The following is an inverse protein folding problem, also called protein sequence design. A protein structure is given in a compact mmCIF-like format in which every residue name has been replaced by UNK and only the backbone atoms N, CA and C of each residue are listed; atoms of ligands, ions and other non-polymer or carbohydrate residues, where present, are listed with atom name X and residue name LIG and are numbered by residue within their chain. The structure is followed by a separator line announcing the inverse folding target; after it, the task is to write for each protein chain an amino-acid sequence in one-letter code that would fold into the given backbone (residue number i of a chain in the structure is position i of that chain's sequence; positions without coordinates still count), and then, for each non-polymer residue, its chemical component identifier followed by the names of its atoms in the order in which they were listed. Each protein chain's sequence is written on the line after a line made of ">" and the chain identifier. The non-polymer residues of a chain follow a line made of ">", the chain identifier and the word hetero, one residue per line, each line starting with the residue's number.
data_IF_566290131363
#
_entry.id   IF_566290131363
#
_cell.length_a   1.000
_cell.length_b   1.000
_cell.length_c   1.000
_cell.angle_alpha   90.00
_cell.angle_beta   90.00
_cell.angle_gamma   90.00
#
_symmetry.space_group_name_H-M   'P 1'
#
loop_
_entity.id
_entity.type
_entity.pdbx_description
1 polymer ?
#
# COMPACT_ATOMS: atom_id res chain seq x y z
N UNK A 1 20.47 1.51 -9.35
CA UNK A 1 19.24 2.54 -9.74
C UNK A 1 20.58 3.78 -9.43
N UNK A 2 20.78 4.51 -10.81
CA UNK A 2 21.94 5.75 -10.91
C UNK A 2 21.15 6.94 -10.29
N UNK A 3 19.82 7.18 -9.33
CA UNK A 3 19.27 7.99 -9.66
C UNK A 3 18.71 8.23 -7.99
N UNK A 4 19.60 7.81 -6.61
CA UNK A 4 19.78 7.61 -5.58
C UNK A 4 20.38 8.95 -4.91
N UNK A 5 21.23 9.61 -5.65
CA UNK A 5 22.16 10.91 -5.49
C UNK A 5 23.36 10.00 -4.20
N UNK A 6 24.19 10.70 -4.34
CA UNK A 6 25.84 10.80 -3.76
C UNK A 6 25.58 9.77 -2.18
N UNK A 7 24.59 10.89 -1.37
CA UNK A 7 23.81 11.38 -0.33
C UNK A 7 22.57 10.06 0.12
N UNK A 8 22.87 9.02 -0.36
CA UNK A 8 21.61 8.29 0.23
C UNK A 8 21.29 8.33 1.30
N UNK A 9 19.73 8.83 1.54
CA UNK A 9 18.48 8.52 2.41
C UNK A 9 18.51 7.41 3.10
N UNK A 10 18.22 6.99 3.81
CA UNK A 10 18.03 5.40 4.20
C UNK A 10 16.73 4.96 3.83
N UNK A 11 15.81 5.82 3.20
CA UNK A 11 14.92 5.30 2.79
C UNK A 11 14.62 5.66 1.57
N UNK A 12 13.33 5.32 0.73
CA UNK A 12 13.31 6.17 -0.72
C UNK A 12 11.43 6.19 -0.36
N UNK A 13 11.15 7.05 -0.34
CA UNK A 13 9.06 7.06 -0.74
C UNK A 13 9.07 6.92 -2.20
N UNK A 14 8.53 5.66 -2.31
CA UNK A 14 7.87 5.52 -4.04
C UNK A 14 6.28 6.21 -4.01
N UNK A 15 5.93 6.66 -4.38
CA UNK A 15 4.48 7.31 -4.45
C UNK A 15 4.30 7.58 -6.09
N UNK A 16 3.18 7.18 -6.42
CA UNK A 16 2.23 7.03 -7.72
C UNK A 16 2.13 8.34 -8.29
N UNK A 17 1.52 8.87 -9.72
CA UNK A 17 1.03 10.05 -10.44
C UNK A 17 -0.33 10.50 -10.61
N UNK A 18 -1.05 9.46 -10.11
CA UNK A 18 -2.48 9.17 -10.15
C UNK A 18 -3.38 9.68 -9.03
N UNK A 19 -2.70 9.69 -7.77
CA UNK A 19 -3.49 10.07 -6.59
C UNK A 19 -3.25 11.30 -6.22
N UNK A 20 -4.27 12.57 -6.61
CA UNK A 20 -4.54 13.68 -6.91
C UNK A 20 -4.80 14.10 -5.45
N UNK A 21 -5.62 13.26 -4.45
CA UNK A 21 -6.27 14.06 -3.21
C UNK A 21 -4.61 13.31 -2.01
N UNK A 22 -3.56 13.05 -2.46
CA UNK A 22 -2.56 12.74 -1.37
C UNK A 22 -2.34 14.19 -0.84
N UNK A 23 -2.56 14.00 0.74
CA UNK A 23 -2.20 15.30 1.84
C UNK A 23 -0.57 15.07 2.32
N UNK A 24 -0.38 16.26 2.82
CA UNK A 24 0.92 16.27 3.37
C UNK A 24 0.99 15.64 4.99
N UNK A 25 -0.45 15.37 5.09
CA UNK A 25 -0.48 15.13 7.09
C UNK A 25 -0.50 13.54 6.36
N UNK A 26 -1.32 12.59 5.55
CA UNK A 26 -1.30 11.13 4.73
C UNK A 26 0.31 10.98 4.59
N UNK A 27 1.05 11.46 3.84
CA UNK A 27 2.53 11.14 3.74
C UNK A 27 3.20 11.32 5.10
N UNK A 28 3.15 12.38 5.83
CA UNK A 28 4.19 12.40 7.09
C UNK A 28 3.29 11.39 8.08
N UNK A 29 2.07 11.35 8.34
CA UNK A 29 1.69 10.00 9.23
C UNK A 29 2.25 8.83 8.92
N UNK A 30 2.17 8.11 7.25
CA UNK A 30 2.64 7.08 7.24
C UNK A 30 4.12 6.93 7.22
N UNK A 31 5.06 7.98 6.90
CA UNK A 31 6.60 7.53 7.44
C UNK A 31 6.53 7.69 8.91
N UNK A 32 5.98 8.48 9.76
CA UNK A 32 6.50 8.31 11.00
C UNK A 32 5.78 6.92 11.48
N UNK A 33 4.78 6.20 10.71
CA UNK A 33 4.59 5.12 11.33
C UNK A 33 5.18 4.20 11.00
N UNK A 34 5.68 3.97 9.88
CA UNK A 34 7.24 3.07 9.33
C UNK A 34 8.31 3.50 9.87
N UNK A 35 8.59 4.70 10.10
CA UNK A 35 10.33 4.52 11.13
C UNK A 35 10.02 4.50 12.49
N UNK A 36 8.49 3.72 13.15
CA UNK A 36 8.48 3.36 14.56
C UNK A 36 8.39 1.85 14.78
N UNK A 37 8.57 1.22 13.07
CA UNK A 37 9.26 -0.28 13.19
C UNK A 37 10.74 -0.73 12.39
N UNK A 38 11.05 -1.99 12.05
CA UNK A 38 12.16 -1.93 11.74
C UNK A 38 12.06 -3.13 10.24
N UNK A 39 11.58 -2.58 9.29
CA UNK A 39 11.79 -3.30 8.04
C UNK A 39 12.28 -2.71 6.92
N UNK A 40 12.58 -3.65 5.97
CA UNK A 40 13.07 -2.84 4.62
C UNK A 40 12.05 -2.67 3.48
N UNK A 41 10.39 -2.75 3.68
CA UNK A 41 9.56 -2.29 2.72
C UNK A 41 8.44 -1.94 3.75
N UNK A 42 7.39 -1.04 3.39
CA UNK A 42 6.43 -0.58 4.02
C UNK A 42 5.66 -0.28 2.95
N UNK A 43 4.49 -0.87 3.39
CA UNK A 43 3.11 -0.72 2.35
C UNK A 43 2.02 -0.37 3.36
N UNK A 44 1.01 0.77 3.07
CA UNK A 44 -0.15 1.23 3.25
C UNK A 44 -1.34 -0.04 3.01
N UNK A 45 -2.07 -0.19 4.41
CA UNK A 45 -3.48 -0.90 3.67
C UNK A 45 -4.35 0.13 5.03
N UNK A 46 -5.44 0.56 3.79
CA UNK A 46 -6.18 1.19 4.60
C UNK A 46 -8.13 0.26 4.56
N UNK A 47 -8.61 0.83 5.89
CA UNK A 47 -9.23 0.09 6.30
C UNK A 47 -10.78 0.76 4.76
N UNK A 48 -11.80 -0.53 4.96
CA UNK A 48 -12.98 -0.58 5.18
C UNK A 48 -13.50 1.24 5.07
N UNK A 49 -14.01 0.70 6.44
CA UNK A 49 -14.50 1.77 6.96
C UNK A 49 -14.31 3.14 6.85
N UNK A 50 -12.34 3.49 7.56
CA UNK A 50 -12.37 4.77 7.02
C UNK A 50 -12.29 5.40 5.48
N UNK A 51 -12.50 4.17 4.70
CA UNK A 51 -12.64 4.47 3.02
C UNK A 51 -14.26 5.21 3.16
N UNK A 52 -14.92 4.23 3.48
CA UNK A 52 -16.32 4.47 2.89
C UNK A 52 -16.95 5.48 3.87
N UNK A 53 -16.35 5.78 5.10
CA UNK A 53 -16.66 7.25 6.23
C UNK A 53 -16.26 8.43 5.12
N UNK A 54 -14.99 8.82 4.56
CA UNK A 54 -14.57 9.69 3.75
C UNK A 54 -15.18 10.05 2.53
N UNK A 55 -15.34 8.82 1.71
CA UNK A 55 -15.25 9.19 0.10
C UNK A 55 -16.39 7.53 0.12
N UNK A 56 -17.36 7.86 0.63
CA UNK A 56 -18.27 6.06 0.23
C UNK A 56 -18.91 5.70 -1.18
N UNK A 57 -18.56 7.34 -2.22
CA UNK A 57 -18.77 7.07 -3.44
C UNK A 57 -17.32 6.04 -4.73
N UNK A 58 -16.17 6.14 -3.67
CA UNK A 58 -15.31 5.73 -4.12
C UNK A 58 -15.20 3.79 -4.04
N UNK A 59 -15.09 3.68 -5.36
CA UNK A 59 -15.27 1.81 -5.05
C UNK A 59 -13.62 1.60 -5.43
N UNK A 60 -13.33 0.28 -4.44
CA UNK A 60 -11.90 -0.19 -4.58
C UNK A 60 -12.02 -1.56 -4.17
N UNK A 61 -10.75 -2.39 -4.71
CA UNK A 61 -11.01 -3.78 -4.68
C UNK A 61 -10.36 -3.98 -3.07
N UNK A 62 -10.87 -4.26 -1.97
CA UNK A 62 -11.05 -4.97 -0.75
C UNK A 62 -10.79 -6.11 -0.83
N UNK A 63 -9.69 -6.55 0.02
CA UNK A 63 -9.44 -8.10 1.09
C UNK A 63 -9.51 -8.19 2.32
N UNK A 64 -10.17 -9.61 3.12
CA UNK A 64 -10.31 -9.32 4.37
C UNK A 64 -9.22 -10.57 4.74
N UNK A 65 -8.52 -9.99 5.62
CA UNK A 65 -7.72 -10.22 7.05
C UNK A 65 -8.44 -10.76 8.72
N UNK A 66 -7.85 -11.43 9.23
CA UNK A 66 -8.72 -11.43 10.54
C UNK A 66 -8.50 -10.23 11.18
N UNK A 67 -7.60 -8.96 11.30
CA UNK A 67 -7.76 -7.82 11.58
C UNK A 67 -9.18 -7.09 10.73
N UNK A 68 -9.66 -7.30 9.64
CA UNK A 68 -10.31 -6.55 8.92
C UNK A 68 -10.50 -6.62 7.67
N UNK A 69 -11.23 -5.94 7.28
CA UNK A 69 -11.35 -5.32 5.30
C UNK A 69 -10.59 -4.24 4.99
N UNK A 70 -9.62 -4.43 3.97
CA UNK A 70 -8.81 -3.49 3.98
C UNK A 70 -8.79 -2.99 2.24
N UNK A 71 -8.29 -2.25 1.85
CA UNK A 71 -7.50 -1.88 0.38
C UNK A 71 -6.17 -1.33 0.82
N UNK A 72 -5.41 -1.89 -0.54
CA UNK A 72 -3.73 -1.43 -0.49
C UNK A 72 -3.91 0.18 -0.87
N UNK A 73 -3.03 1.10 -0.69
CA UNK A 73 -2.65 2.28 -1.14
C UNK A 73 -1.35 2.30 -2.47
N UNK A 74 -1.64 3.27 -2.56
CA UNK A 74 -0.39 3.80 -3.84
C UNK A 74 1.15 4.72 -3.67
N UNK A 75 1.23 4.51 -2.24
CA UNK A 75 2.70 4.90 -1.84
C UNK A 75 3.54 3.75 -0.95
N UNK A 76 4.48 3.65 -1.22
CA UNK A 76 5.30 3.04 -0.61
C UNK A 76 6.81 3.07 0.08
N UNK A 77 7.01 2.69 1.26
CA UNK A 77 8.68 3.35 1.96
C UNK A 77 9.59 1.86 1.69
N UNK A 78 10.72 2.12 1.17
CA UNK A 78 11.23 0.81 0.77
C UNK A 78 13.27 1.47 1.06
N UNK A 79 14.00 0.50 1.53
CA UNK A 79 15.23 0.56 1.79
C UNK A 79 16.20 0.04 0.22
N UNK A 80 17.05 1.70 0.36
CA UNK A 80 17.47 1.92 -1.24
C UNK A 80 18.38 0.24 -1.84
N UNK A 81 18.98 -0.19 -0.99
CA UNK A 81 19.32 -1.68 -1.23
C UNK A 81 18.83 -2.57 -1.62
N UNK A 82 17.04 -2.88 -1.55
CA UNK A 82 16.40 -3.19 -2.30
C UNK A 82 16.29 -3.25 -3.29
N UNK A 83 16.31 -1.72 -4.08
CA UNK A 83 16.12 -1.34 -5.54
C UNK A 83 17.80 -1.87 -6.47
N UNK A 84 18.79 -2.01 -6.10
CA UNK A 84 20.03 -2.37 -6.04
C UNK A 84 20.21 -3.65 -6.40
N UNK A 85 19.57 -4.58 -4.99
CA UNK A 85 19.62 -5.86 -5.39
C UNK A 85 18.43 -6.64 -5.68
N UNK A 86 17.51 -6.34 -5.91
CA UNK A 86 16.37 -6.70 -6.12
C UNK A 86 14.70 -6.31 -6.87
N UNK A 87 15.58 -5.31 -7.52
CA UNK A 87 15.10 -4.67 -8.80
C UNK A 87 13.48 -5.32 -9.49
N UNK A 88 14.02 -6.40 -10.37
CA UNK A 88 12.65 -7.10 -10.53
C UNK A 88 11.30 -7.93 -9.59
N UNK A 89 12.26 -8.06 -8.20
CA UNK A 89 10.96 -8.07 -7.23
C UNK A 89 10.30 -7.20 -6.95
N UNK A 90 10.71 -6.19 -6.68
CA UNK A 90 10.04 -5.21 -6.50
C UNK A 90 9.07 -4.34 -7.58
N UNK A 91 9.64 -4.47 -9.10
CA UNK A 91 8.77 -4.33 -10.00
C UNK A 91 7.71 -5.58 -9.94
N UNK A 92 7.92 -6.31 -9.92
CA UNK A 92 6.51 -7.42 -9.61
C UNK A 92 5.39 -7.18 -8.46
N UNK A 93 6.20 -6.77 -7.49
CA UNK A 93 5.20 -6.62 -6.42
C UNK A 93 4.30 -5.47 -6.34
N UNK A 94 5.17 -4.15 -6.83
CA UNK A 94 4.32 -3.12 -7.57
C UNK A 94 3.36 -3.40 -8.13
N UNK A 95 3.42 -4.10 -9.26
CA UNK A 95 2.60 -4.84 -10.66
C UNK A 95 1.42 -5.73 -9.97
N UNK A 96 1.64 -6.30 -8.89
CA UNK A 96 0.63 -7.49 -8.45
C UNK A 96 0.07 -6.20 -7.17
N UNK A 97 0.41 -5.20 -7.23
CA UNK A 97 -0.51 -4.16 -5.44
C UNK A 97 -1.83 -4.11 -5.96
N UNK A 98 -2.30 -3.91 -7.22
CA UNK A 98 -4.11 -4.31 -7.10
C UNK A 98 -4.65 -5.70 -7.33
N UNK A 99 -3.89 -6.58 -6.96
CA UNK A 99 -4.05 -8.35 -7.29
C UNK A 99 -4.02 -9.37 -6.02
N UNK A 100 -5.04 -8.76 -5.05
CA UNK A 100 -4.25 -9.86 -3.75
C UNK A 100 -4.64 -11.14 -4.07
N UNK A 101 -5.43 -11.36 -4.53
CA UNK A 101 -5.40 -13.40 -5.01
C UNK A 101 -4.05 -14.11 -5.39
N UNK A 102 -3.41 -12.86 -6.66
CA UNK A 102 -2.00 -13.24 -6.50
C UNK A 102 -0.85 -13.52 -5.50
N UNK A 103 -0.89 -12.03 -4.42
CA UNK A 103 0.07 -12.29 -3.69
C UNK A 103 -0.55 -13.19 -2.79
N UNK A 104 -1.81 -13.69 -2.26
CA UNK A 104 -1.83 -14.71 -1.16
C UNK A 104 -1.11 -15.95 -2.16
N UNK A 105 -1.67 -15.93 -3.50
CA UNK A 105 -1.01 -17.38 -4.25
C UNK A 105 0.44 -17.53 -4.12
N UNK A 106 1.31 -16.35 -4.20
CA UNK A 106 2.79 -16.65 -3.92
C UNK A 106 3.49 -17.07 -2.33
N UNK A 107 2.21 -17.18 -1.36
CA UNK A 107 2.11 -16.85 0.40
C UNK A 107 2.44 -18.73 0.14
N UNK A 108 1.49 -19.56 -0.57
CA UNK A 108 1.18 -20.91 -0.69
C UNK A 108 0.15 -20.96 -0.39
N UNK A 109 0.08 -22.70 -0.47
CA UNK A 109 -1.62 -23.34 -0.27
C UNK A 109 -2.20 -23.10 1.30
N UNK A 110 -1.80 -23.27 2.14
CA UNK A 110 -1.93 -23.20 3.53
C UNK A 110 -2.09 -21.41 3.92
N UNK A 111 -1.76 -20.58 3.14
CA UNK A 111 -2.13 -19.01 3.34
C UNK A 111 -3.33 -18.75 2.65
N UNK A 112 -3.17 -19.51 1.34
CA UNK A 112 -5.14 -19.24 0.55
C UNK A 112 -6.14 -19.71 1.60
N UNK A 113 -6.03 -21.32 2.19
CA UNK A 113 -7.09 -21.89 3.07
C UNK A 113 -7.45 -20.76 4.32
N UNK A 114 -6.45 -20.04 4.52
CA UNK A 114 -6.44 -19.39 6.26
C UNK A 114 -7.49 -17.94 5.01
N UNK A 115 -7.07 -17.70 4.35
CA UNK A 115 -7.21 -16.35 3.48
C UNK A 115 -8.80 -16.33 3.40
N UNK A 116 -9.40 -17.29 2.72
CA UNK A 116 -10.42 -17.74 2.61
C UNK A 116 -11.42 -17.70 3.42
N UNK A 117 -10.90 -18.37 4.66
CA UNK A 117 -11.31 -18.61 5.87
C UNK A 117 -11.60 -17.24 6.74
N UNK A 118 -11.04 -16.18 6.29
CA UNK A 118 -10.77 -14.64 6.58
C UNK A 118 -9.95 -14.47 8.15
N UNK A 119 -8.75 -15.67 8.46
CA UNK A 119 -8.18 -16.58 9.80
C UNK A 119 -6.73 -16.06 9.25
N UNK A 120 -6.42 -15.33 7.71
CA UNK A 120 -5.05 -14.69 7.72
C UNK A 120 -4.50 -13.59 8.56
N UNK A 121 -3.48 -13.26 9.32
CA UNK A 121 -3.53 -12.20 9.86
C UNK A 121 -2.21 -11.36 9.13
N UNK A 122 -2.17 -10.03 9.00
CA UNK A 122 -1.05 -9.34 8.54
C UNK A 122 0.08 -10.03 8.64
N UNK A 123 0.44 -10.20 9.92
CA UNK A 123 1.70 -10.57 10.28
C UNK A 123 2.24 -11.82 10.08
N UNK A 124 0.92 -12.79 9.80
CA UNK A 124 1.10 -13.90 8.89
C UNK A 124 1.97 -13.59 7.40
N UNK A 125 1.40 -12.73 7.01
CA UNK A 125 1.71 -11.87 6.07
C UNK A 125 3.19 -11.59 5.64
N UNK A 126 3.36 -10.71 6.48
CA UNK A 126 4.71 -10.60 7.06
C UNK A 126 5.35 -11.17 6.92
N UNK A 127 6.12 -12.32 7.98
CA UNK A 127 6.29 -13.19 8.00
C UNK A 127 6.85 -13.82 6.83
N UNK A 128 5.85 -14.44 6.47
CA UNK A 128 5.68 -15.04 4.89
C UNK A 128 6.17 -14.73 3.89
N UNK A 129 6.08 -13.41 3.78
CA UNK A 129 6.71 -12.31 2.66
C UNK A 129 8.14 -12.41 3.11
N UNK A 130 9.04 -12.16 4.15
CA UNK A 130 9.66 -12.32 4.50
C UNK A 130 10.61 -13.61 4.20
N UNK A 131 10.12 -14.82 4.40
CA UNK A 131 10.74 -15.96 4.36
C UNK A 131 10.60 -16.04 2.61
N UNK A 132 9.85 -15.48 1.65
CA UNK A 132 9.95 -15.30 0.16
C UNK A 132 10.78 -14.94 -0.36
N UNK A 133 10.64 -13.38 0.11
CA UNK A 133 11.53 -12.38 -0.55
C UNK A 133 13.31 -12.29 0.35
N UNK A 134 13.29 -12.97 1.33
CA UNK A 134 14.44 -12.79 1.91
C UNK A 134 14.49 -11.18 2.53
N UNK A 135 13.59 -10.67 2.60
CA UNK A 135 13.68 -9.14 3.49
C UNK A 135 12.65 -9.08 3.92
N UNK A 136 12.43 -8.03 4.84
CA UNK A 136 11.51 -7.90 6.06
C UNK A 136 10.34 -6.94 5.28
N UNK A 137 9.28 -6.97 5.17
CA UNK A 137 8.06 -5.86 5.05
C UNK A 137 7.23 -6.03 5.95
N UNK A 138 6.64 -4.63 6.03
CA UNK A 138 5.33 -3.96 7.24
C UNK A 138 4.41 -3.41 6.39
N UNK A 139 3.63 -4.20 6.64
CA UNK A 139 2.63 -3.41 6.10
C UNK A 139 1.75 -2.14 7.34
N UNK A 140 1.58 -1.17 7.16
CA UNK A 140 1.17 0.32 7.90
C UNK A 140 -0.64 0.22 7.51
N UNK A 141 -1.65 0.11 8.95
CA UNK A 141 -2.84 0.26 8.72
C UNK A 141 -2.85 2.02 8.66
N UNK A 142 -3.22 2.62 7.44
CA UNK A 142 -3.40 3.87 7.08
C UNK A 142 -4.89 4.57 7.70
N UNK A 143 -4.78 5.37 8.09
CA UNK A 143 -6.25 6.10 8.68
C UNK A 143 -7.02 7.48 7.52
N UNK A 144 -6.18 7.24 6.69
CA UNK A 144 -6.12 8.51 5.54
C UNK A 144 -6.59 7.66 4.06
N UNK A 145 -7.83 7.75 3.47
CA UNK A 145 -8.01 6.88 2.19
C UNK A 145 -7.39 7.42 1.31
N UNK A 146 -7.16 8.63 1.25
CA UNK A 146 -6.27 9.62 0.21
C UNK A 146 -4.90 8.85 -0.24
N UNK A 147 -4.39 8.07 0.67
CA UNK A 147 -3.27 7.44 0.52
C UNK A 147 -3.50 5.79 -1.27
N UNK A 148 -4.50 5.62 -0.91
CA UNK A 148 -5.14 4.59 -1.98
C UNK A 148 -6.03 5.25 -3.49
N UNK A 149 -6.72 6.52 -3.09
CA UNK A 149 -7.36 6.75 -4.11
C UNK A 149 -6.41 7.52 -5.26
N UNK A 150 -6.64 6.62 -6.35
CA UNK A 150 -6.13 6.56 -7.68
C UNK A 150 -7.24 7.05 -8.65
N UNK A 151 -6.82 7.70 -9.78
CA UNK A 151 -7.68 8.18 -10.68
C UNK A 151 -7.35 7.44 -12.17
N UNK A 152 -8.50 6.27 -12.53
CA UNK A 152 -8.13 5.11 -13.40
C UNK A 152 -9.27 4.91 -14.54
N UNK A 153 -10.75 5.91 -14.08
CA UNK A 153 -11.48 6.09 -14.99
C UNK A 153 -12.61 7.27 -14.70
N UNK A 154 -12.97 7.42 -15.92
CA UNK A 154 -13.71 8.91 -16.24
C UNK A 154 -14.62 9.03 -15.25
N UNK A 155 -14.79 7.84 -14.22
CA UNK A 155 -16.10 8.42 -13.12
C UNK A 155 -15.24 8.86 -12.23
N UNK A 156 -13.79 8.11 -11.82
CA UNK A 156 -12.71 9.01 -10.85
C UNK A 156 -12.82 10.70 -11.27
N UNK A 157 -12.33 10.53 -12.76
CA UNK A 157 -12.05 11.87 -12.68
C UNK A 157 -13.27 13.18 -12.21
N UNK A 158 -14.41 12.53 -12.55
CA UNK A 158 -15.71 13.42 -12.90
C UNK A 158 -16.02 13.47 -10.63
N UNK A 159 -15.89 12.50 -10.00
CA UNK A 159 -15.59 12.61 -8.59
C UNK A 159 -14.35 13.23 -8.05
N UNK A 160 -13.39 13.48 -8.76
CA UNK A 160 -12.23 14.27 -8.19
C UNK A 160 -12.37 16.18 -8.61
N UNK A 161 -13.20 16.22 -9.60
CA UNK A 161 -13.82 17.50 -10.53
C UNK A 161 -14.65 17.86 -9.21
N UNK A 162 -15.34 17.42 -8.53
CA UNK A 162 -16.45 17.41 -7.59
C UNK A 162 -15.78 17.69 -6.44
N UNK A 163 -15.03 17.29 -5.70
CA UNK A 163 -14.50 16.64 -4.43
C UNK A 163 -13.83 18.67 -4.67
N UNK A 164 -12.48 18.56 -5.34
CA UNK A 164 -11.87 19.88 -5.23
C UNK A 164 -12.78 21.16 -5.80
N UNK A 165 -14.18 21.00 -6.54
CA UNK A 165 -14.91 22.33 -6.13
C UNK A 165 -15.97 22.50 -5.02
N UNK A 166 -15.66 21.44 -4.29
CA UNK A 166 -16.45 21.56 -2.93
C UNK A 166 -15.11 22.20 -2.18
N UNK A 167 -14.06 22.21 -1.98
CA UNK A 167 -13.34 22.48 -1.53
C UNK A 167 -12.41 24.12 -1.57
N UNK A 168 -13.19 24.32 -2.87
CA UNK A 168 -13.02 25.82 -3.26
C UNK A 168 -13.99 26.95 -3.11
N UNK A 169 -15.02 26.43 -2.60
CA UNK A 169 -16.06 27.24 -1.76
C UNK A 169 -15.88 27.06 -0.28
#
# INVERSE_FOLDING_TARGET
>A
VNALGKDKSPYLLVVTSDIPLISTEAVNDFITQCLSYSAKVYYPVVPREVNEEQYPEVQRTYFTLKEGTFTGGNIMLLAPDILEDQYELVEQLVAMRKKPAKIIKMLGVRFIFKFVRKNLSLSEIEERAEEILGFSGKAIISNYPEVGIDVDKPSDLALMEHIFNKKNN
#
